data_IF_057346597617
#
_entry.id   IF_057346597617
#
_cell.length_a   1.000
_cell.length_b   1.000
_cell.length_c   1.000
_cell.angle_alpha   90.00
_cell.angle_beta   90.00
_cell.angle_gamma   90.00
#
_symmetry.space_group_name_H-M   'P 1'
#
loop_
_entity.id
_entity.type
_entity.pdbx_description
1 polymer ?
#
# COMPACT_ATOMS: atom_id res chain seq x y z
N UNK A 1 38.28 -21.11 -33.81
CA UNK A 1 37.80 -20.14 -33.60
C UNK A 1 36.14 -20.41 -33.43
N UNK A 2 35.22 -19.91 -32.96
CA UNK A 2 33.98 -20.04 -32.80
C UNK A 2 33.57 -18.51 -32.50
N UNK A 3 32.44 -17.85 -33.55
CA UNK A 3 32.07 -16.59 -33.13
C UNK A 3 30.72 -16.21 -31.80
N UNK A 4 31.70 -15.35 -31.39
CA UNK A 4 30.33 -15.00 -30.19
C UNK A 4 29.25 -14.96 -30.24
N UNK A 5 28.18 -15.16 -29.26
CA UNK A 5 27.16 -14.86 -29.03
C UNK A 5 26.20 -13.39 -28.77
N UNK A 6 25.90 -12.70 -29.46
CA UNK A 6 24.73 -11.93 -29.18
C UNK A 6 23.84 -11.99 -27.91
N UNK A 7 23.95 -11.82 -27.12
CA UNK A 7 22.96 -12.00 -25.77
C UNK A 7 21.83 -10.45 -26.79
N UNK A 8 20.70 -11.24 -26.67
CA UNK A 8 19.23 -10.24 -26.77
C UNK A 8 19.06 -9.57 -25.31
N UNK A 9 18.71 -8.52 -25.74
CA UNK A 9 18.41 -7.33 -24.89
C UNK A 9 17.02 -8.04 -24.06
N UNK A 10 16.67 -7.86 -22.86
CA UNK A 10 15.66 -8.07 -22.18
C UNK A 10 14.50 -7.30 -22.74
N UNK A 11 13.22 -8.15 -23.08
CA UNK A 11 11.89 -7.67 -22.97
C UNK A 11 11.60 -6.67 -22.14
N UNK A 12 10.36 -5.88 -22.70
CA UNK A 12 9.44 -5.10 -21.71
C UNK A 12 9.05 -6.09 -19.98
N UNK A 13 9.41 -5.56 -19.21
CA UNK A 13 8.96 -5.95 -17.86
C UNK A 13 7.47 -5.54 -17.95
N UNK A 14 6.65 -6.68 -17.78
CA UNK A 14 5.11 -6.53 -17.90
C UNK A 14 5.06 -6.37 -16.04
N UNK A 15 4.75 -5.16 -15.76
CA UNK A 15 4.28 -4.44 -14.22
C UNK A 15 3.25 -5.58 -13.79
N UNK A 16 3.37 -6.70 -13.75
CA UNK A 16 2.28 -8.00 -13.08
C UNK A 16 2.17 -7.22 -11.50
N UNK A 17 0.75 -7.04 -10.93
CA UNK A 17 0.33 -6.50 -9.82
C UNK A 17 1.83 -6.38 -8.73
N UNK A 18 2.03 -5.76 -8.27
CA UNK A 18 2.60 -5.84 -6.99
C UNK A 18 2.17 -5.94 -6.03
N UNK A 19 2.96 -7.29 -5.66
CA UNK A 19 2.82 -7.69 -3.87
C UNK A 19 3.17 -6.82 -3.59
N UNK A 20 2.39 -6.13 -2.17
CA UNK A 20 2.85 -4.97 -1.13
C UNK A 20 4.07 -5.60 -0.70
N UNK A 21 5.17 -5.12 -0.56
CA UNK A 21 6.11 -5.58 0.21
C UNK A 21 5.57 -5.16 1.99
N UNK A 22 5.51 -6.39 2.31
CA UNK A 22 5.10 -6.60 4.04
C UNK A 22 6.54 -5.93 4.56
N UNK A 23 5.45 -4.63 5.44
CA UNK A 23 6.37 -3.77 6.19
C UNK A 23 7.72 -3.59 6.73
N UNK A 24 8.47 -4.22 6.98
CA UNK A 24 9.83 -4.97 8.10
C UNK A 24 10.06 -3.64 9.08
N UNK A 25 9.67 -4.28 10.52
CA UNK A 25 10.08 -3.68 11.97
C UNK A 25 11.55 -3.13 11.39
N UNK A 26 11.91 -3.23 11.35
CA UNK A 26 13.70 -2.78 10.95
C UNK A 26 13.71 -1.39 9.99
N UNK A 27 12.82 -1.42 8.85
CA UNK A 27 12.74 -0.76 8.14
C UNK A 27 12.03 1.03 8.63
N UNK A 28 10.29 0.26 9.29
CA UNK A 28 10.01 1.15 10.06
C UNK A 28 10.77 1.87 10.94
N UNK A 29 11.64 1.47 11.75
CA UNK A 29 12.77 1.85 13.12
C UNK A 29 13.10 3.03 12.26
N UNK A 30 14.00 2.80 11.07
CA UNK A 30 14.57 3.69 10.30
C UNK A 30 14.10 5.17 10.56
N UNK A 31 12.39 4.70 9.70
CA UNK A 31 11.52 6.01 9.63
C UNK A 31 11.86 6.35 11.27
N UNK A 32 11.47 6.36 12.04
CA UNK A 32 11.04 6.69 13.04
C UNK A 32 12.24 7.21 14.06
N UNK A 33 13.87 6.69 13.58
CA UNK A 33 15.17 6.87 14.04
C UNK A 33 15.64 8.31 13.51
N UNK A 34 15.14 8.73 12.03
CA UNK A 34 15.06 9.62 10.90
C UNK A 34 14.27 10.77 11.39
N UNK A 35 12.85 11.01 12.79
CA UNK A 35 12.84 11.85 13.01
C UNK A 35 11.10 12.00 12.01
N UNK A 36 10.99 11.04 11.37
CA UNK A 36 9.73 11.07 10.24
C UNK A 36 8.67 9.77 10.86
N UNK A 37 7.36 10.11 10.23
CA UNK A 37 5.97 9.40 10.44
C UNK A 37 6.32 8.12 9.21
N UNK A 38 5.29 6.76 9.72
CA UNK A 38 4.90 6.06 9.24
C UNK A 38 3.40 5.69 8.93
N UNK A 39 2.77 5.61 7.46
CA UNK A 39 1.30 5.16 7.82
C UNK A 39 1.70 4.23 6.28
N UNK A 40 1.29 2.71 6.70
CA UNK A 40 1.31 1.68 5.54
C UNK A 40 0.36 0.47 5.66
N UNK A 41 0.00 0.01 4.63
CA UNK A 41 -1.21 -1.07 4.92
C UNK A 41 -0.24 -2.23 5.33
N UNK A 42 -0.55 -3.17 5.63
CA UNK A 42 -0.15 -4.39 6.59
C UNK A 42 -0.92 -5.73 5.23
N UNK A 43 0.07 -6.01 4.39
CA UNK A 43 -0.61 -7.19 3.87
C UNK A 43 -1.04 -8.67 4.98
N UNK A 44 -1.55 -9.53 4.62
CA UNK A 44 -2.36 -10.13 5.54
C UNK A 44 -1.04 -11.62 6.15
N UNK A 45 -0.22 -11.40 5.72
CA UNK A 45 1.30 -11.94 6.65
C UNK A 45 2.21 -10.41 7.03
N UNK A 46 1.63 -9.68 7.44
CA UNK A 46 2.12 -8.19 8.44
C UNK A 46 3.06 -8.99 9.35
N UNK A 47 3.88 -8.29 10.37
CA UNK A 47 4.97 -8.48 11.33
C UNK A 47 4.30 -9.33 12.65
N UNK A 48 4.75 -9.45 13.07
CA UNK A 48 3.78 -9.76 14.86
C UNK A 48 3.44 -8.77 15.29
N UNK A 49 2.42 -8.85 15.86
CA UNK A 49 2.15 -7.78 16.62
C UNK A 49 2.04 -8.26 18.29
N UNK A 50 2.31 -7.12 18.98
CA UNK A 50 2.90 -7.51 20.77
C UNK A 50 1.63 -6.58 21.26
N UNK A 51 1.33 -7.26 22.22
CA UNK A 51 0.42 -6.08 23.86
C UNK A 51 0.85 -5.34 23.98
N UNK A 52 0.93 -4.47 24.86
CA UNK A 52 1.66 -3.62 25.89
C UNK A 52 2.26 -4.56 27.19
N UNK A 53 2.22 -5.44 26.96
CA UNK A 53 2.51 -6.49 28.18
C UNK A 53 3.82 -7.68 27.40
N UNK A 54 3.65 -7.66 25.82
CA UNK A 54 5.00 -8.10 24.88
C UNK A 54 4.43 -9.63 24.73
N UNK A 55 3.08 -9.53 24.57
CA UNK A 55 2.28 -10.84 24.31
C UNK A 55 2.12 -10.60 22.65
N UNK A 56 1.84 -11.80 22.34
CA UNK A 56 1.85 -12.04 20.47
C UNK A 56 0.23 -11.53 20.35
N UNK A 57 -0.16 -10.65 19.40
CA UNK A 57 -1.75 -10.27 19.51
C UNK A 57 -1.99 -11.65 18.03
N UNK A 58 -2.92 -12.13 18.15
CA UNK A 58 -3.66 -12.78 16.81
C UNK A 58 -4.41 -12.18 16.23
N UNK A 59 -4.11 -12.03 14.98
CA UNK A 59 -4.11 -11.18 13.60
C UNK A 59 -5.95 -11.20 13.26
N UNK A 60 -5.88 -12.66 13.17
CA UNK A 60 -6.96 -12.77 12.88
C UNK A 60 -8.64 -12.61 13.97
N UNK A 61 -8.26 -12.42 15.28
CA UNK A 61 -9.12 -12.44 16.49
C UNK A 61 -9.15 -10.88 16.59
N UNK A 62 -8.35 -10.23 15.93
CA UNK A 62 -8.48 -8.61 16.03
C UNK A 62 -9.15 -8.42 14.71
N UNK A 63 -8.69 -8.86 13.73
CA UNK A 63 -9.89 -8.56 12.10
C UNK A 63 -11.49 -8.64 12.51
N UNK A 64 -11.69 -9.75 13.15
CA UNK A 64 -13.14 -10.15 13.94
C UNK A 64 -13.92 -9.23 14.88
N UNK A 65 -12.56 -8.73 16.15
CA UNK A 65 -13.12 -7.47 16.71
C UNK A 65 -13.04 -6.59 16.04
N UNK A 66 -12.86 -5.98 14.78
CA UNK A 66 -13.16 -4.78 14.01
C UNK A 66 -14.15 -5.15 13.41
N UNK A 67 -14.71 -6.15 13.03
CA UNK A 67 -15.74 -6.07 12.24
C UNK A 67 -17.18 -6.48 13.23
N UNK A 68 -17.29 -6.49 14.31
CA UNK A 68 -17.78 -6.36 15.20
C UNK A 68 -18.20 -5.04 15.77
N UNK A 69 -16.89 -4.12 16.27
CA UNK A 69 -17.15 -2.84 16.75
C UNK A 69 -17.18 -2.06 15.42
N UNK A 70 -17.01 -2.25 14.27
CA UNK A 70 -16.85 -1.06 13.05
C UNK A 70 -15.47 -0.39 13.07
N UNK A 71 -14.61 -0.24 13.98
CA UNK A 71 -13.40 -0.05 13.93
C UNK A 71 -12.47 -0.35 15.06
N UNK A 72 -11.21 -0.83 14.81
CA UNK A 72 -10.35 -1.54 15.75
C UNK A 72 -9.19 -0.37 15.93
N UNK A 73 -8.45 0.07 16.94
CA UNK A 73 -7.44 1.06 17.13
C UNK A 73 -6.71 1.09 18.33
N UNK A 74 -5.42 0.27 17.92
CA UNK A 74 -5.18 0.06 19.29
C UNK A 74 -2.90 -0.02 19.46
N UNK A 75 -2.69 0.49 20.05
CA UNK A 75 -1.06 0.68 20.85
C UNK A 75 -0.55 -0.82 20.40
N UNK A 76 0.12 -0.55 19.62
CA UNK A 76 0.90 -2.04 19.48
C UNK A 76 3.07 -2.13 19.44
N UNK A 77 3.04 -3.19 20.22
CA UNK A 77 4.55 -3.30 19.30
C UNK A 77 4.71 -4.17 18.37
N UNK A 78 5.13 -3.71 16.87
CA UNK A 78 5.52 -4.44 15.64
C UNK A 78 7.17 -5.13 15.94
N UNK A 79 7.15 -5.92 15.62
CA UNK A 79 8.15 -7.37 15.64
C UNK A 79 8.52 -8.37 14.32
N UNK A 80 9.41 -8.37 13.74
CA UNK A 80 10.10 -9.03 12.79
C UNK A 80 10.19 -10.53 13.32
N UNK A 81 9.64 -11.60 12.43
CA UNK A 81 10.27 -12.77 13.01
C UNK A 81 11.42 -13.29 13.04
N UNK A 82 12.54 -12.39 13.08
CA UNK A 82 13.55 -12.40 13.00
C UNK A 82 14.46 -11.93 14.34
N UNK A 83 13.61 -10.45 14.15
CA UNK A 83 14.34 -9.11 15.03
C UNK A 83 13.76 -9.54 16.81
N UNK A 84 14.77 -8.92 17.22
CA UNK A 84 14.45 -9.13 18.99
C UNK A 84 13.91 -7.63 19.36
N UNK A 85 14.20 -6.87 18.41
CA UNK A 85 13.54 -5.56 18.50
C UNK A 85 11.64 -5.40 18.38
N UNK A 86 11.07 -4.66 19.40
CA UNK A 86 9.64 -4.48 19.12
C UNK A 86 9.63 -3.23 18.96
N UNK A 87 9.05 -2.39 17.90
CA UNK A 87 9.24 -0.90 17.47
C UNK A 87 7.67 -0.69 18.06
N UNK A 88 7.01 0.37 18.48
CA UNK A 88 6.08 1.07 18.95
C UNK A 88 5.48 1.50 17.77
N UNK A 89 4.14 0.88 17.70
CA UNK A 89 3.25 1.82 16.95
C UNK A 89 1.88 1.61 16.92
N UNK A 90 1.36 1.78 15.77
CA UNK A 90 -0.40 1.51 16.15
C UNK A 90 -0.51 1.17 15.00
N UNK A 91 -1.97 -0.05 15.28
CA UNK A 91 -2.43 -0.72 14.62
C UNK A 91 -4.09 -0.15 14.31
N UNK A 92 -4.74 0.08 13.03
CA UNK A 92 -5.70 0.70 12.78
C UNK A 92 -6.50 -0.32 11.80
N UNK A 93 -7.52 -1.26 12.15
CA UNK A 93 -8.36 -2.51 11.34
C UNK A 93 -10.03 -1.60 11.34
N UNK A 94 -9.97 -1.69 9.77
CA UNK A 94 -11.26 -1.29 9.66
C UNK A 94 -12.52 -2.50 8.39
N UNK A 95 -13.29 -2.55 8.59
CA UNK A 95 -13.71 -4.02 8.05
C UNK A 95 -14.46 -2.95 6.84
N UNK A 96 -13.64 -3.65 5.67
CA UNK A 96 -14.56 -3.06 4.07
C UNK A 96 -15.70 -3.55 3.98
N UNK A 97 -16.40 -2.65 3.11
CA UNK A 97 -17.65 -2.58 2.88
C UNK A 97 -18.45 -4.18 2.00
N UNK A 98 -19.07 -4.72 2.35
CA UNK A 98 -19.40 -6.35 2.36
C UNK A 98 -18.88 -6.80 0.48
N UNK A 99 -19.28 -6.16 -0.82
CA UNK A 99 -19.23 -5.79 -1.80
C UNK A 99 -17.66 -6.30 -2.40
N UNK A 100 -17.26 -5.08 -1.23
CA UNK A 100 -15.69 -4.77 -1.56
C UNK A 100 -15.03 -5.84 -0.86
N UNK A 101 -15.24 -6.09 0.08
CA UNK A 101 -14.61 -7.33 1.09
C UNK A 101 -14.54 -8.95 0.03
N UNK A 102 -15.93 -8.92 -0.46
CA UNK A 102 -16.24 -9.97 -1.49
C UNK A 102 -14.93 -10.28 -2.78
N UNK A 103 -15.58 -9.05 -3.09
CA UNK A 103 -13.95 -8.22 -4.13
C UNK A 103 -12.49 -8.60 -4.40
N UNK A 104 -12.53 -8.21 -2.87
CA UNK A 104 -10.77 -8.60 -2.33
C UNK A 104 -10.51 -10.48 -1.68
N UNK A 105 -11.62 -10.82 -0.96
CA UNK A 105 -11.37 -12.41 -1.19
C UNK A 105 -11.41 -12.85 -2.55
N UNK A 106 -11.72 -12.38 -3.45
CA UNK A 106 -12.17 -12.68 -4.67
C UNK A 106 -10.35 -13.01 -5.56
N UNK A 107 -9.61 -11.78 -5.35
CA UNK A 107 -8.74 -11.49 -5.54
C UNK A 107 -7.78 -11.88 -5.03
N UNK A 108 -7.68 -12.07 -3.80
CA UNK A 108 -6.88 -12.97 -3.34
C UNK A 108 -6.50 -14.44 -3.25
N UNK A 109 -8.10 -14.97 -3.65
CA UNK A 109 -8.44 -16.15 -4.01
C UNK A 109 -6.81 -16.48 -5.77
N UNK A 110 -7.06 -15.47 -6.51
CA UNK A 110 -7.17 -15.66 -7.72
C UNK A 110 -5.17 -15.43 -7.69
N UNK A 111 -4.94 -14.47 -6.39
CA UNK A 111 -3.53 -14.27 -6.65
C UNK A 111 -2.57 -15.48 -6.11
N UNK A 112 -3.29 -16.37 -5.23
CA UNK A 112 -3.11 -17.19 -4.75
C UNK A 112 -2.80 -18.75 -5.86
N UNK A 113 -3.73 -18.62 -6.35
CA UNK A 113 -3.64 -20.01 -7.92
C UNK A 113 -3.00 -19.25 -8.83
N UNK A 114 -2.45 -18.66 -8.98
CA UNK A 114 -1.47 -17.41 -10.19
C UNK A 114 -0.10 -18.05 -9.16
N UNK A 115 -0.08 -17.75 -8.22
CA UNK A 115 1.25 -18.10 -7.12
C UNK A 115 1.41 -19.56 -7.08
N UNK A 116 -0.03 -20.01 -7.06
CA UNK A 116 0.19 -22.10 -7.08
C UNK A 116 0.71 -22.32 -5.58
N UNK A 117 0.03 -21.58 -4.74
CA UNK A 117 -0.51 -22.34 -3.53
C UNK A 117 -1.59 -22.34 -2.89
N UNK A 118 -2.21 -23.04 -2.08
CA UNK A 118 -3.65 -23.06 -1.18
C UNK A 118 -3.75 -21.47 0.02
N UNK A 119 -4.31 -20.92 -0.31
CA UNK A 119 -4.32 -19.59 0.71
C UNK A 119 -5.19 -20.35 1.60
N UNK A 120 -4.66 -19.59 2.86
CA UNK A 120 -5.47 -20.16 4.32
C UNK A 120 -6.86 -19.65 4.36
N UNK A 121 -8.08 -20.17 4.89
CA UNK A 121 -9.56 -19.64 5.28
C UNK A 121 -9.05 -18.71 5.95
N UNK A 122 -7.90 -18.26 7.11
CA UNK A 122 -7.97 -17.27 7.60
C UNK A 122 -7.11 -15.83 6.47
N UNK A 123 -6.29 -16.06 6.22
CA UNK A 123 -5.47 -15.74 5.51
C UNK A 123 -7.00 -14.62 3.98
N UNK A 124 -7.97 -15.31 3.69
CA UNK A 124 -9.23 -14.70 2.92
C UNK A 124 -9.87 -14.44 3.81
N UNK A 125 -10.47 -14.93 4.96
CA UNK A 125 -11.37 -13.83 5.62
C UNK A 125 -10.39 -12.50 6.05
N UNK A 126 -8.86 -12.41 6.15
CA UNK A 126 -8.69 -11.05 6.92
C UNK A 126 -8.41 -10.30 5.32
N UNK A 127 -8.35 -10.74 3.93
CA UNK A 127 -8.97 -9.95 3.30
C UNK A 127 -10.01 -8.94 2.55
N UNK A 128 -10.76 -9.13 3.55
CA UNK A 128 -12.01 -8.30 3.76
C UNK A 128 -11.73 -7.05 4.45
N UNK A 129 -10.55 -6.71 4.99
CA UNK A 129 -10.09 -5.81 6.15
C UNK A 129 -9.14 -4.89 5.38
N UNK A 130 -9.18 -3.59 5.85
CA UNK A 130 -8.03 -2.67 5.52
C UNK A 130 -7.02 -2.95 6.83
N UNK A 131 -5.93 -3.37 7.30
CA UNK A 131 -5.12 -2.67 8.07
C UNK A 131 -3.87 -1.81 8.22
N UNK A 132 -3.97 -1.17 8.67
CA UNK A 132 -2.91 0.39 8.87
C UNK A 132 -2.48 0.04 9.98
N UNK A 133 -0.79 0.19 10.03
CA UNK A 133 0.33 0.53 10.73
C UNK A 133 0.81 1.85 10.37
N UNK A 134 0.66 2.79 11.87
CA UNK A 134 1.14 3.52 11.55
C UNK A 134 1.97 4.31 12.84
N UNK A 135 2.67 4.74 12.83
CA UNK A 135 3.72 5.62 14.47
C UNK A 135 2.78 7.34 14.37
N UNK A 136 1.48 7.95 14.15
CA UNK A 136 0.73 8.40 14.04
C UNK A 136 0.27 8.60 15.19
N UNK A 137 0.13 9.78 15.87
CA UNK A 137 -0.52 9.55 17.60
C UNK A 137 -2.01 9.86 17.16
N UNK A 138 -3.14 9.22 17.96
CA UNK A 138 -4.60 9.34 17.58
C UNK A 138 -4.91 10.37 17.93
N UNK A 139 -4.96 11.13 18.62
CA UNK A 139 -5.36 12.92 18.85
C UNK A 139 -5.61 13.71 17.77
N UNK A 140 -4.26 13.69 16.77
CA UNK A 140 -4.35 14.40 15.64
C UNK A 140 -4.61 13.51 14.39
N UNK A 141 -4.52 12.38 14.51
CA UNK A 141 -4.55 11.14 13.08
C UNK A 141 -6.06 10.48 13.71
N UNK A 142 -6.91 10.42 13.41
CA UNK A 142 -7.86 9.33 13.56
C UNK A 142 -7.97 8.44 13.16
N UNK A 143 -8.79 7.25 13.09
CA UNK A 143 -9.25 6.27 12.35
C UNK A 143 -9.76 6.62 10.94
N UNK A 144 -10.47 7.42 10.84
CA UNK A 144 -10.92 8.16 9.31
C UNK A 144 -10.17 8.75 8.86
N UNK A 145 -9.07 9.85 8.92
CA UNK A 145 -8.00 10.51 8.62
C UNK A 145 -6.96 9.97 7.98
N UNK A 146 -6.66 8.34 8.50
CA UNK A 146 -5.84 7.80 8.76
C UNK A 146 -6.30 6.99 7.22
N UNK A 147 -7.85 6.52 7.25
CA UNK A 147 -8.41 5.77 6.04
C UNK A 147 -8.32 6.93 4.55
N UNK A 148 -8.88 8.09 4.75
CA UNK A 148 -9.00 8.89 3.86
C UNK A 148 -7.77 9.31 3.10
N UNK A 149 -6.85 9.49 3.93
CA UNK A 149 -5.10 9.74 3.88
C UNK A 149 -4.70 8.61 2.94
N UNK A 150 -4.48 7.65 3.20
CA UNK A 150 -4.66 6.02 2.79
C UNK A 150 -5.12 6.21 1.34
N UNK A 151 -5.97 6.62 0.98
CA UNK A 151 -6.76 6.61 -0.17
C UNK A 151 -5.87 7.61 -1.38
N UNK A 152 -5.24 8.82 -0.73
CA UNK A 152 -4.36 9.93 -1.56
C UNK A 152 -3.68 9.05 -2.28
N UNK A 153 -2.96 7.74 -1.42
CA UNK A 153 -1.76 7.50 -2.04
C UNK A 153 -2.24 6.47 -3.56
N UNK A 154 -2.89 5.77 -3.78
CA UNK A 154 -3.79 5.27 -5.02
C UNK A 154 -4.47 6.51 -5.98
N UNK A 155 -4.45 7.47 -5.84
CA UNK A 155 -5.06 8.79 -6.43
C UNK A 155 -3.53 9.14 -6.40
N UNK A 156 -2.51 9.14 -6.16
CA UNK A 156 -0.94 9.59 -6.90
C UNK A 156 -0.27 8.73 -7.72
N UNK A 157 -0.48 7.46 -7.30
CA UNK A 157 -0.10 6.30 -8.06
C UNK A 157 -0.90 6.22 -9.57
N UNK A 158 -2.38 6.81 -9.48
CA UNK A 158 -2.74 6.29 -10.78
C UNK A 158 -2.57 7.79 -11.86
N UNK A 159 -2.35 9.38 -10.91
CA UNK A 159 -2.00 10.65 -11.81
C UNK A 159 -0.60 9.61 -11.85
N UNK A 160 0.48 9.62 -11.57
CA UNK A 160 2.04 9.14 -12.02
C UNK A 160 1.58 8.21 -13.18
N UNK A 161 0.72 6.75 -12.82
CA UNK A 161 0.03 6.37 -13.81
C UNK A 161 -0.35 6.61 -15.26
N UNK A 162 -1.13 7.78 -14.84
CA UNK A 162 -1.44 8.67 -16.57
C UNK A 162 -0.74 9.91 -17.19
N UNK A 163 0.71 10.00 -16.01
CA UNK A 163 1.02 11.22 -16.10
C UNK A 163 2.16 9.99 -17.42
N UNK A 164 3.02 9.18 -17.33
CA UNK A 164 3.94 8.07 -17.98
C UNK A 164 3.35 7.98 -19.21
N UNK A 165 1.67 7.27 -19.19
CA UNK A 165 1.06 7.28 -19.98
C UNK A 165 0.36 8.06 -21.43
N UNK A 166 0.31 9.06 -20.90
CA UNK A 166 -0.41 9.77 -21.73
C UNK A 166 0.24 11.08 -22.19
N UNK A 167 1.53 11.76 -21.03
CA UNK A 167 2.05 12.49 -21.46
C UNK A 167 3.91 12.55 -21.51
N UNK A 168 3.55 10.92 -21.72
CA UNK A 168 5.10 10.39 -22.18
C UNK A 168 6.25 10.62 -21.30
N UNK A 169 5.92 10.85 -19.74
CA UNK A 169 7.00 11.36 -18.80
C UNK A 169 8.20 10.00 -18.68
N UNK A 170 7.94 8.91 -19.49
CA UNK A 170 8.62 7.96 -19.30
C UNK A 170 9.74 7.72 -20.29
N UNK A 171 9.68 8.14 -21.35
CA UNK A 171 10.37 8.53 -22.43
C UNK A 171 11.22 10.12 -22.53
N UNK A 172 12.16 10.29 -21.38
CA UNK A 172 12.65 11.56 -20.79
C UNK A 172 14.55 11.47 -21.25
N UNK A 173 14.22 12.23 -22.84
CA UNK A 173 15.66 12.11 -23.66
C UNK A 173 16.85 12.49 -23.57
N UNK A 174 16.18 13.79 -22.34
CA UNK A 174 17.16 15.00 -22.20
C UNK A 174 18.14 14.12 -21.50
N UNK A 175 19.54 14.72 -21.90
CA UNK A 175 20.95 14.51 -21.05
C UNK A 175 21.40 15.94 -19.97
N UNK A 176 20.91 16.89 -20.85
CA UNK A 176 21.22 18.33 -20.11
C UNK A 176 20.26 18.21 -18.62
N UNK A 177 21.10 18.66 -17.52
CA UNK A 177 20.27 19.09 -16.11
C UNK A 177 19.11 19.77 -16.20
N UNK A 178 18.80 21.27 -17.46
CA UNK A 178 18.41 22.24 -17.34
C UNK A 178 17.76 21.79 -18.01
N UNK A 179 17.67 21.18 -19.44
CA UNK A 179 16.56 20.53 -20.30
C UNK A 179 15.34 19.66 -19.78
N UNK A 180 16.24 18.65 -18.99
CA UNK A 180 15.57 17.71 -18.15
C UNK A 180 14.49 18.72 -17.38
N UNK A 181 14.90 19.35 -16.59
CA UNK A 181 14.20 19.94 -15.86
C UNK A 181 12.95 21.06 -16.24
N UNK A 182 13.02 21.80 -17.52
CA UNK A 182 12.13 22.24 -18.67
C UNK A 182 11.18 21.09 -18.88
N UNK A 183 11.90 20.27 -19.21
CA UNK A 183 10.96 19.01 -19.85
C UNK A 183 10.08 18.26 -18.73
N UNK A 184 10.71 17.95 -17.61
CA UNK A 184 9.25 17.79 -16.62
C UNK A 184 8.28 18.67 -15.86
N UNK A 185 8.74 20.04 -16.01
CA UNK A 185 8.12 20.69 -15.58
C UNK A 185 6.77 21.09 -16.71
N UNK A 186 7.39 20.95 -17.98
CA UNK A 186 5.83 21.12 -18.97
C UNK A 186 5.44 19.50 -18.75
N UNK A 187 5.72 18.69 -18.74
CA UNK A 187 5.22 17.60 -18.77
C UNK A 187 4.17 18.31 -17.44
N UNK A 188 4.46 18.18 -15.85
CA UNK A 188 3.55 18.40 -15.11
C UNK A 188 2.61 19.41 -15.05
N UNK A 189 3.07 20.51 -16.08
CA UNK A 189 1.80 21.41 -16.19
C UNK A 189 1.11 20.93 -17.85
N UNK A 190 1.08 20.39 -18.27
CA UNK A 190 0.25 19.64 -19.42
C UNK A 190 -0.34 18.36 -18.48
N UNK A 191 -0.03 17.87 -17.47
CA UNK A 191 -0.32 17.05 -17.03
C UNK A 191 -1.95 17.84 -16.15
N UNK A 192 -1.50 18.82 -15.22
CA UNK A 192 -2.25 19.49 -14.82
C UNK A 192 -3.77 20.22 -15.48
N UNK A 193 -2.95 20.78 -16.68
CA UNK A 193 -4.15 21.65 -17.35
C UNK A 193 -5.38 20.28 -18.18
N UNK A 194 -4.56 19.17 -18.29
CA UNK A 194 -5.54 17.97 -18.62
C UNK A 194 -6.35 17.50 -17.76
N UNK A 195 -5.76 17.62 -16.24
CA UNK A 195 -6.81 17.18 -15.22
C UNK A 195 -7.63 18.50 -14.81
N UNK A 196 -7.52 19.22 -14.95
CA UNK A 196 -8.65 20.87 -14.88
C UNK A 196 -9.46 20.57 -15.93
N UNK A 197 -9.70 20.07 -17.21
CA UNK A 197 -10.52 19.60 -18.18
C UNK A 197 -10.98 18.70 -17.98
N UNK A 198 -11.09 17.74 -17.31
CA UNK A 198 -11.46 16.74 -16.75
C UNK A 198 -12.62 16.76 -16.13
N UNK A 199 -13.65 16.37 -16.18
CA UNK A 199 -15.42 16.37 -15.30
C UNK A 199 -14.56 15.44 -14.39
N UNK A 200 -14.95 16.26 -12.89
CA UNK A 200 -14.47 15.94 -11.54
C UNK A 200 -14.63 14.27 -11.67
N UNK A 201 -13.61 13.94 -11.76
CA UNK A 201 -13.37 12.33 -11.86
C UNK A 201 -14.48 11.89 -10.22
N UNK A 202 -15.29 11.11 -10.00
CA UNK A 202 -15.65 10.55 -9.17
C UNK A 202 -14.83 9.85 -8.42
N UNK A 203 -14.11 10.19 -7.50
CA UNK A 203 -12.58 8.91 -7.05
C UNK A 203 -13.11 7.58 -6.86
N UNK A 204 -12.78 6.88 -8.20
CA UNK A 204 -12.39 5.59 -8.08
C UNK A 204 -11.53 4.92 -7.37
N UNK A 205 -11.73 5.09 -6.08
CA UNK A 205 -11.44 4.63 -4.75
C UNK A 205 -11.18 3.37 -5.30
N UNK A 206 -10.48 2.34 -5.26
CA UNK A 206 -10.77 1.05 -5.30
C UNK A 206 -11.35 0.62 -3.88
N UNK A 207 -12.46 0.15 -4.62
CA UNK A 207 -13.91 -0.15 -3.73
C UNK A 207 -13.99 -0.57 -2.87
N UNK A 208 -12.64 -1.02 -2.14
CA UNK A 208 -12.30 -1.78 -0.45
C UNK A 208 -12.20 -0.62 0.58
N UNK A 209 -11.97 0.31 0.50
CA UNK A 209 -12.33 1.39 1.37
C UNK A 209 -13.16 1.73 2.06
N UNK A 210 -14.04 1.58 3.17
CA UNK A 210 -15.27 2.11 3.94
C UNK A 210 -15.35 3.91 3.07
N UNK A 211 -16.86 3.65 2.85
CA UNK A 211 -16.87 5.36 2.51
C UNK A 211 -17.54 5.73 4.26
N UNK A 212 -16.75 6.43 4.97
CA UNK A 212 -17.80 7.34 5.92
C UNK A 212 -18.86 6.92 5.90
N UNK A 213 -19.89 7.03 6.60
CA UNK A 213 -21.58 7.08 6.59
C UNK A 213 -21.55 8.56 7.01
#
# INVERSE_FOLDING_TARGET
MKPSGCRAAPGPESFGSPTVPTPKADDLARVIEAGADFLVRAPSNYPRLLDGQGRLLDRLALCREAGKKGVLDLSVGVQDGKSRVAIPARVVILPMPPEAAEKARRAARRLAAKARYKPSQAGIEMAGYLVLLTSLPPDDWPPERLASTYRLRWQIELAFKRMKSLVGLEDLRAKDPDLARLWINTALLAALLAEDDLPALDPEAPDSLPLAA
#
